data_IF_520878696230
#
_entry.id   IF_520878696230
#
_cell.length_a   1.000
_cell.length_b   1.000
_cell.length_c   1.000
_cell.angle_alpha   90.00
_cell.angle_beta   90.00
_cell.angle_gamma   90.00
#
_symmetry.space_group_name_H-M   'P 1'
#
loop_
_entity.id
_entity.type
_entity.pdbx_description
1 polymer ?
#
# COMPACT_ATOMS: atom_id res chain seq x y z
N UNK A 1 -7.40 -13.63 20.76
CA UNK A 1 -9.30 -13.47 20.65
C UNK A 1 -9.84 -13.81 19.44
N UNK A 2 -10.28 -15.06 19.65
CA UNK A 2 -10.91 -15.16 17.92
C UNK A 2 -12.21 -15.18 17.65
N UNK A 3 -12.79 -14.50 16.73
CA UNK A 3 -14.43 -14.72 16.64
C UNK A 3 -14.70 -16.18 16.61
N UNK A 4 -15.78 -16.52 16.70
CA UNK A 4 -16.08 -17.91 17.24
C UNK A 4 -17.08 -18.68 16.04
N UNK A 5 -17.58 -17.62 15.40
CA UNK A 5 -18.56 -17.49 14.13
C UNK A 5 -20.05 -17.13 15.01
N UNK A 6 -21.00 -17.05 14.07
CA UNK A 6 -22.57 -16.62 14.82
C UNK A 6 -22.77 -18.01 13.61
N UNK A 7 -23.91 -18.35 14.02
CA UNK A 7 -24.24 -19.85 12.86
C UNK A 7 -25.06 -19.16 11.93
N UNK A 8 -24.23 -18.70 10.79
CA UNK A 8 -24.96 -18.22 9.39
C UNK A 8 -25.68 -19.24 8.93
N UNK A 9 -26.59 -19.96 9.54
CA UNK A 9 -27.64 -20.46 8.25
C UNK A 9 -27.50 -19.90 7.02
N UNK A 10 -27.10 -20.31 6.11
CA UNK A 10 -26.44 -19.85 4.86
C UNK A 10 -25.36 -20.64 4.13
N UNK A 11 -25.74 -19.85 2.58
CA UNK A 11 -24.22 -20.38 1.62
C UNK A 11 -23.10 -20.26 1.66
N UNK A 12 -23.18 -19.13 2.70
CA UNK A 12 -21.83 -18.26 3.02
C UNK A 12 -20.58 -18.74 3.31
N UNK A 13 -19.75 -19.13 2.71
CA UNK A 13 -18.55 -19.81 2.98
C UNK A 13 -17.75 -19.15 3.77
N UNK A 14 -17.50 -19.11 5.14
CA UNK A 14 -17.02 -17.96 5.99
C UNK A 14 -15.15 -18.50 5.92
N UNK A 15 -14.61 -17.66 5.60
CA UNK A 15 -13.04 -18.00 6.03
C UNK A 15 -12.59 -17.51 7.54
N UNK A 16 -12.57 -18.08 8.46
CA UNK A 16 -12.00 -17.62 9.73
C UNK A 16 -10.23 -17.39 9.94
N UNK A 17 -10.20 -16.39 10.64
CA UNK A 17 -8.76 -15.80 10.50
C UNK A 17 -7.86 -17.32 11.36
N UNK A 18 -6.45 -16.79 11.48
CA UNK A 18 -5.90 -17.72 11.52
C UNK A 18 -5.63 -19.11 11.47
N UNK A 19 -6.42 -20.09 10.78
CA UNK A 19 -5.74 -21.05 9.98
C UNK A 19 -6.04 -20.97 8.54
N UNK A 20 -5.25 -20.81 7.76
CA UNK A 20 -5.40 -21.24 6.17
C UNK A 20 -5.43 -22.59 5.70
N UNK A 21 -6.51 -23.34 5.27
CA UNK A 21 -6.74 -24.45 4.43
C UNK A 21 -5.46 -25.03 3.96
N UNK A 22 -4.92 -26.69 4.06
CA UNK A 22 -3.59 -26.70 3.59
C UNK A 22 -3.90 -26.99 1.72
N UNK A 23 -4.93 -27.26 1.19
CA UNK A 23 -5.84 -27.39 0.16
C UNK A 23 -6.05 -25.89 -0.28
N UNK A 24 -5.34 -25.13 0.27
CA UNK A 24 -5.80 -23.63 -0.37
C UNK A 24 -4.82 -23.37 -1.87
N UNK A 25 -5.53 -23.07 -2.73
CA UNK A 25 -4.89 -22.29 -3.88
C UNK A 25 -3.80 -21.17 -3.59
N UNK A 26 -2.49 -21.26 -4.24
CA UNK A 26 -1.59 -20.03 -4.16
C UNK A 26 -2.39 -18.95 -4.29
N UNK A 27 -3.24 -18.81 -4.62
CA UNK A 27 -3.94 -17.79 -5.20
C UNK A 27 -4.31 -16.80 -3.33
N UNK A 28 -5.44 -17.79 -3.00
CA UNK A 28 -6.71 -17.81 -2.02
C UNK A 28 -5.26 -17.90 -0.66
N UNK A 29 -4.02 -18.18 -0.81
CA UNK A 29 -3.18 -18.22 0.34
C UNK A 29 -2.64 -16.92 0.27
N UNK A 30 -2.30 -16.07 -0.71
CA UNK A 30 -1.90 -14.66 -0.74
C UNK A 30 -3.03 -13.64 -0.49
N UNK A 31 -3.80 -14.26 -0.82
CA UNK A 31 -5.14 -13.28 -0.20
C UNK A 31 -5.12 -13.52 0.81
N UNK A 32 -5.45 -14.23 1.56
CA UNK A 32 -5.19 -14.32 3.37
C UNK A 32 -4.23 -14.00 3.46
N UNK A 33 -3.17 -14.34 3.26
CA UNK A 33 -1.97 -12.97 4.07
C UNK A 33 -2.26 -11.86 3.98
N UNK A 34 -2.65 -11.30 2.87
CA UNK A 34 -2.38 -9.95 2.59
C UNK A 34 -3.63 -9.19 3.12
N UNK A 35 -4.83 -9.93 3.61
CA UNK A 35 -5.59 -8.99 5.22
C UNK A 35 -4.96 -8.65 6.08
N UNK A 36 -4.03 -9.58 6.63
CA UNK A 36 -2.94 -8.95 7.75
C UNK A 36 -2.80 -7.73 8.14
N UNK A 37 -2.87 -6.71 6.45
CA UNK A 37 -2.21 -5.11 6.18
C UNK A 37 -3.23 -4.58 6.07
N UNK A 38 -4.39 -5.19 6.44
CA UNK A 38 -6.16 -3.92 6.56
C UNK A 38 -6.13 -3.42 7.36
N UNK A 39 -5.98 -4.00 8.93
CA UNK A 39 -6.11 -3.24 9.80
C UNK A 39 -4.97 -2.51 10.12
N UNK A 40 -3.83 -2.72 10.01
CA UNK A 40 -3.00 -1.39 10.41
C UNK A 40 -3.13 -0.52 9.45
N UNK A 41 -3.85 -0.65 7.85
CA UNK A 41 -4.07 0.48 6.98
C UNK A 41 -5.26 1.28 7.69
N UNK A 42 -6.45 0.51 8.36
CA UNK A 42 -7.82 1.70 8.91
C UNK A 42 -6.69 2.30 10.15
N UNK A 43 -5.75 1.89 11.14
CA UNK A 43 -5.21 2.42 12.09
C UNK A 43 -4.60 3.62 11.30
N UNK A 44 -3.70 3.23 10.32
CA UNK A 44 -2.95 4.88 9.80
C UNK A 44 -4.27 5.79 9.38
N UNK A 45 -5.37 5.14 8.71
CA UNK A 45 -6.57 6.16 8.40
C UNK A 45 -7.11 6.54 9.02
N UNK A 46 -7.03 6.30 10.49
CA UNK A 46 -8.27 6.98 12.07
C UNK A 46 -6.92 7.12 12.59
N UNK A 47 -5.39 7.58 12.51
CA UNK A 47 -4.44 8.47 13.16
C UNK A 47 -4.03 9.67 12.03
N UNK A 48 -4.02 9.35 10.94
CA UNK A 48 -2.97 10.24 9.95
C UNK A 48 -4.02 10.80 9.38
N UNK A 49 -4.84 10.20 8.37
CA UNK A 49 -6.10 10.82 8.23
C UNK A 49 -7.13 11.19 7.98
N UNK A 50 -7.16 11.33 9.73
CA UNK A 50 -8.38 12.09 10.31
C UNK A 50 -9.76 11.57 10.16
N UNK A 51 -9.67 9.75 9.93
CA UNK A 51 -10.92 9.25 9.76
C UNK A 51 -11.45 8.94 11.04
N UNK A 52 -10.83 9.41 12.58
CA UNK A 52 -11.59 9.63 13.65
C UNK A 52 -12.22 10.65 14.38
N UNK A 53 -12.14 12.04 13.46
CA UNK A 53 -12.07 13.17 13.29
C UNK A 53 -13.45 13.16 12.58
N UNK A 54 -14.09 12.73 11.96
CA UNK A 54 -15.32 13.62 11.28
C UNK A 54 -16.04 14.81 11.62
N UNK A 55 -16.15 16.12 11.01
CA UNK A 55 -16.28 17.41 11.32
C UNK A 55 -17.64 18.00 10.07
N UNK A 56 -17.86 16.51 9.05
CA UNK A 56 -18.98 16.93 8.76
C UNK A 56 -19.95 15.85 9.08
N UNK A 57 -21.29 16.90 9.27
CA UNK A 57 -23.13 16.05 9.91
C UNK A 57 -23.18 14.94 9.16
N UNK A 58 -24.11 14.82 10.24
CA UNK A 58 -24.53 13.60 9.40
C UNK A 58 -24.34 11.87 9.37
N UNK A 59 -25.23 10.88 8.68
CA UNK A 59 -24.75 9.64 8.24
C UNK A 59 -23.87 10.35 6.71
N UNK A 60 -24.54 11.31 6.07
CA UNK A 60 -23.75 11.41 4.84
C UNK A 60 -22.30 11.39 4.89
N UNK A 61 -22.28 12.59 5.80
CA UNK A 61 -21.29 13.23 6.57
C UNK A 61 -19.80 11.74 6.39
N UNK A 62 -20.91 11.43 7.51
CA UNK A 62 -19.60 10.50 7.85
C UNK A 62 -19.21 9.28 6.40
N UNK A 63 -20.06 9.16 5.30
CA UNK A 63 -19.90 8.42 4.46
C UNK A 63 -18.89 9.03 3.47
N UNK A 64 -18.88 10.19 3.51
CA UNK A 64 -17.86 11.54 2.70
C UNK A 64 -16.50 11.47 3.61
N UNK A 65 -16.77 11.61 4.42
CA UNK A 65 -15.07 11.64 5.35
C UNK A 65 -14.31 10.03 5.09
N UNK A 66 -15.32 8.56 5.26
CA UNK A 66 -14.54 7.59 4.88
C UNK A 66 -14.30 7.05 3.56
N UNK A 67 -14.57 8.23 2.54
CA UNK A 67 -14.30 8.37 0.89
C UNK A 67 -12.96 9.41 0.92
N UNK A 68 -13.08 10.39 1.44
CA UNK A 68 -12.01 11.23 1.56
C UNK A 68 -10.48 11.00 2.28
N UNK A 69 -10.85 10.34 2.91
CA UNK A 69 -9.86 10.00 4.19
C UNK A 69 -9.08 8.60 3.40
N UNK A 70 -9.80 7.59 2.55
CA UNK A 70 -9.38 6.81 2.05
C UNK A 70 -8.45 7.38 0.40
N UNK A 71 -9.10 8.05 0.21
CA UNK A 71 -8.98 8.82 -1.09
C UNK A 71 -7.42 9.57 -0.99
N UNK A 72 -7.44 10.61 -0.24
CA UNK A 72 -5.96 11.21 0.31
C UNK A 72 -4.61 9.93 0.71
N UNK A 73 -5.05 8.89 1.61
CA UNK A 73 -4.17 7.78 1.73
C UNK A 73 -3.56 7.35 0.11
N UNK A 74 -4.20 7.21 -0.70
CA UNK A 74 -3.89 6.84 -1.89
C UNK A 74 -2.95 7.70 -2.82
N UNK A 75 -3.54 8.91 -2.48
CA UNK A 75 -2.57 10.02 -3.29
C UNK A 75 -1.53 10.11 -2.72
N UNK A 76 -1.18 10.29 -1.35
CA UNK A 76 -0.49 10.13 -0.28
C UNK A 76 0.81 8.91 -0.75
N UNK A 77 0.55 7.90 -1.39
CA UNK A 77 0.94 6.46 -2.03
C UNK A 77 1.19 7.19 -3.03
N UNK A 78 0.61 7.55 -3.84
CA UNK A 78 1.29 8.02 -5.61
C UNK A 78 2.13 8.71 -5.40
N UNK A 79 1.97 10.11 -4.58
CA UNK A 79 3.35 11.17 -4.48
C UNK A 79 4.37 10.58 -3.76
N UNK A 80 4.38 9.34 -3.13
CA UNK A 80 5.65 8.82 -2.97
C UNK A 80 6.18 7.83 -3.99
N UNK A 81 5.72 7.77 -4.50
CA UNK A 81 5.67 6.71 -6.07
C UNK A 81 6.52 8.07 -6.53
N UNK A 82 5.91 9.32 -6.99
CA UNK A 82 6.36 9.83 -8.40
C UNK A 82 7.68 10.56 -7.65
N UNK A 83 7.91 10.67 -6.29
CA UNK A 83 9.28 11.22 -5.59
C UNK A 83 10.38 10.60 -5.70
N UNK A 84 9.72 9.18 -5.20
CA UNK A 84 10.73 7.89 -5.33
C UNK A 84 11.25 7.73 -6.86
N UNK A 85 10.37 7.93 -8.20
CA UNK A 85 10.43 7.58 -9.29
C UNK A 85 12.16 8.63 -9.66
N UNK A 86 11.11 9.92 -9.30
CA UNK A 86 11.59 10.96 -9.83
C UNK A 86 13.56 10.95 -9.15
N UNK A 87 13.57 10.73 -8.03
CA UNK A 87 15.09 10.63 -7.25
C UNK A 87 15.76 9.28 -7.81
N UNK A 88 15.56 7.78 -8.44
CA UNK A 88 16.33 6.97 -9.04
C UNK A 88 16.57 7.34 -10.18
N UNK A 89 15.36 8.33 -11.22
CA UNK A 89 16.14 8.49 -12.21
C UNK A 89 17.14 10.25 -12.37
N UNK A 90 17.07 10.55 -11.59
CA UNK A 90 18.12 11.80 -11.09
C UNK A 90 19.68 11.04 -10.58
N UNK A 91 19.81 9.55 -10.34
CA UNK A 91 20.75 8.41 -9.41
C UNK A 91 21.04 8.33 -10.89
N UNK A 92 20.30 7.44 -11.70
CA UNK A 92 20.35 6.75 -12.73
C UNK A 92 21.73 7.89 -14.11
N UNK A 93 20.82 9.03 -14.05
CA UNK A 93 21.54 10.10 -14.96
C UNK A 93 22.77 10.39 -14.59
N UNK A 94 23.02 10.67 -13.69
CA UNK A 94 24.15 11.14 -12.99
C UNK A 94 25.29 9.72 -13.16
N UNK A 95 24.94 8.82 -12.93
CA UNK A 95 25.70 7.46 -12.78
C UNK A 95 25.70 7.63 -14.37
N UNK A 96 25.15 7.23 -15.30
CA UNK A 96 25.37 7.24 -16.76
C UNK A 96 26.54 8.54 -17.26
N UNK A 97 25.90 9.89 -16.36
CA UNK A 97 27.12 10.61 -16.91
C UNK A 97 28.36 10.77 -16.32
N UNK A 98 28.77 9.96 -15.20
CA UNK A 98 29.93 9.62 -14.80
C UNK A 98 30.74 8.73 -15.39
N UNK A 99 29.63 7.53 -15.73
CA UNK A 99 30.58 6.64 -16.02
C UNK A 99 31.16 7.08 -17.51
N UNK A 100 29.91 7.59 -18.86
CA UNK A 100 30.79 8.54 -19.84
C UNK A 100 31.84 9.33 -20.20
N UNK A 101 31.71 10.41 -18.75
CA UNK A 101 33.03 10.71 -18.14
C UNK A 101 34.49 9.82 -18.34
N UNK A 102 34.09 9.04 -17.14
CA UNK A 102 35.35 7.98 -17.16
C UNK A 102 36.09 7.41 -18.11
N UNK A 103 34.71 7.32 -19.28
CA UNK A 103 35.30 6.24 -20.41
C UNK A 103 36.37 7.83 -21.68
N UNK A 104 35.74 8.97 -21.26
CA UNK A 104 36.25 10.26 -22.08
C UNK A 104 37.74 10.09 -21.60
N UNK A 105 37.57 10.27 -20.51
CA UNK A 105 39.17 10.78 -19.94
C UNK A 105 40.22 9.71 -20.10
N UNK A 106 39.67 8.28 -20.27
CA UNK A 106 40.65 6.93 -20.57
C UNK A 106 40.97 7.33 -22.31
N UNK A 107 40.39 7.73 -22.86
CA UNK A 107 40.59 8.48 -24.36
C UNK A 107 41.51 9.53 -24.42
N UNK A 108 41.87 10.38 -23.53
CA UNK A 108 42.53 11.36 -23.99
C UNK A 108 44.08 10.74 -23.32
N UNK A 109 44.18 9.78 -22.81
CA UNK A 109 45.21 9.20 -22.29
C UNK A 109 46.26 8.55 -22.69
N UNK A 110 45.95 7.77 -23.88
CA UNK A 110 46.07 7.41 -24.91
C UNK A 110 46.32 7.77 -26.23
N UNK A 111 46.51 8.99 -26.95
CA UNK A 111 46.70 9.86 -27.54
C UNK A 111 47.44 10.55 -27.15
#
# INVERSE_FOLDING_TARGET
MGYRGHGLKGDTKIHLVGKIPKTATKSLRKWMKRRAAVEPIIGHLKSDYRLNRNHLNGQAGDRANVVLAAAAYNMAKLLAWFYCAKSLRQKIEAFICRFSFNRNNQCEFFA
#
